data_IF_606501513297
#
_entry.id   IF_606501513297
#
_cell.length_a   1.000
_cell.length_b   1.000
_cell.length_c   1.000
_cell.angle_alpha   90.00
_cell.angle_beta   90.00
_cell.angle_gamma   90.00
#
_symmetry.space_group_name_H-M   'P 1'
#
loop_
_entity.id
_entity.type
_entity.pdbx_description
1 polymer ?
#
# COMPACT_ATOMS: atom_id res chain seq x y z
N UNK A 1 -14.98 -27.09 -56.37
CA UNK A 1 -14.60 -27.89 -54.69
C UNK A 1 -13.27 -28.32 -54.10
N UNK A 2 -12.02 -27.32 -54.67
CA UNK A 2 -10.56 -27.70 -54.44
C UNK A 2 -10.85 -26.94 -52.54
N UNK A 3 -11.61 -26.07 -52.61
CA UNK A 3 -11.50 -25.54 -51.57
C UNK A 3 -11.41 -25.77 -50.41
N UNK A 4 -12.80 -26.65 -49.99
CA UNK A 4 -13.01 -26.56 -48.93
C UNK A 4 -12.43 -28.36 -48.22
N UNK A 5 -11.60 -28.99 -49.40
CA UNK A 5 -10.61 -30.14 -48.64
C UNK A 5 -9.33 -29.63 -48.44
N UNK A 6 -9.05 -28.57 -48.76
CA UNK A 6 -7.96 -27.74 -48.27
C UNK A 6 -7.98 -27.41 -46.91
N UNK A 7 -9.10 -26.20 -46.85
CA UNK A 7 -9.35 -26.34 -44.92
C UNK A 7 -9.81 -26.95 -43.94
N UNK A 8 -9.75 -28.36 -44.49
CA UNK A 8 -9.64 -29.63 -43.38
C UNK A 8 -8.09 -29.80 -42.89
N UNK A 9 -7.40 -29.88 -44.21
CA UNK A 9 -5.63 -30.48 -43.85
C UNK A 9 -5.22 -29.44 -42.26
N UNK A 10 -5.56 -27.44 -42.97
CA UNK A 10 -5.12 -27.01 -41.83
C UNK A 10 -6.05 -26.42 -40.93
N UNK A 11 -6.79 -27.21 -40.52
CA UNK A 11 -7.83 -27.03 -39.13
C UNK A 11 -7.04 -28.60 -38.18
N UNK A 12 -6.81 -29.49 -38.60
CA UNK A 12 -6.01 -30.53 -38.05
C UNK A 12 -4.72 -30.54 -37.85
N UNK A 13 -3.90 -29.39 -38.28
CA UNK A 13 -2.47 -29.25 -38.34
C UNK A 13 -2.18 -28.01 -37.53
N UNK A 14 -3.29 -27.12 -37.10
CA UNK A 14 -3.00 -25.95 -36.13
C UNK A 14 -3.86 -26.29 -34.72
N UNK A 15 -4.62 -27.14 -34.66
CA UNK A 15 -5.04 -28.00 -33.73
C UNK A 15 -4.87 -28.28 -32.55
N UNK A 16 -3.11 -29.03 -33.05
CA UNK A 16 -2.34 -28.62 -32.07
C UNK A 16 -1.87 -27.94 -31.23
N UNK A 17 -1.19 -26.66 -31.85
CA UNK A 17 -0.79 -25.90 -31.86
C UNK A 17 -2.04 -24.70 -30.57
N UNK A 18 -2.69 -24.79 -30.70
CA UNK A 18 -4.10 -24.23 -30.23
C UNK A 18 -4.37 -25.18 -28.60
N UNK A 19 -4.15 -26.55 -28.63
CA UNK A 19 -3.85 -27.17 -27.47
C UNK A 19 -2.74 -26.60 -26.99
N UNK A 20 -1.71 -26.52 -27.33
CA UNK A 20 -0.21 -26.28 -26.68
C UNK A 20 -0.54 -25.24 -25.63
N UNK A 21 -0.97 -24.24 -27.16
CA UNK A 21 -1.33 -22.31 -26.25
C UNK A 21 -2.27 -22.31 -25.16
N UNK A 22 -3.40 -23.17 -25.06
CA UNK A 22 -4.50 -23.38 -23.94
C UNK A 22 -4.17 -23.92 -23.22
N UNK A 23 -2.46 -25.38 -23.32
CA UNK A 23 -2.22 -25.77 -22.09
C UNK A 23 -1.50 -24.70 -21.63
N UNK A 24 -0.83 -23.78 -21.72
CA UNK A 24 0.65 -22.91 -21.44
C UNK A 24 -0.44 -22.09 -20.89
N UNK A 25 -1.35 -21.11 -21.50
CA UNK A 25 -2.40 -20.78 -20.68
C UNK A 25 -2.79 -21.01 -19.34
N UNK A 26 -3.65 -22.20 -19.42
CA UNK A 26 -3.55 -22.95 -17.92
C UNK A 26 -2.75 -23.02 -16.92
N UNK A 27 -1.47 -23.74 -17.58
CA UNK A 27 -0.06 -23.48 -16.64
C UNK A 27 -0.06 -21.77 -16.16
N UNK A 28 0.13 -20.83 -17.05
CA UNK A 28 0.59 -19.59 -16.72
C UNK A 28 -0.53 -19.25 -15.50
N UNK A 29 -1.55 -19.58 -15.66
CA UNK A 29 -2.76 -19.29 -15.09
C UNK A 29 -3.16 -19.82 -13.37
N UNK A 30 -2.66 -21.31 -13.84
CA UNK A 30 -2.50 -22.00 -12.02
C UNK A 30 -1.03 -21.05 -11.57
N UNK A 31 0.23 -20.78 -11.68
CA UNK A 31 1.77 -20.33 -11.56
C UNK A 31 1.20 -18.73 -11.24
N UNK A 32 -0.15 -18.61 -11.05
CA UNK A 32 -0.34 -16.72 -10.72
C UNK A 32 0.26 -15.73 -11.71
N UNK A 33 0.71 -16.24 -12.28
CA UNK A 33 1.36 -15.05 -13.23
C UNK A 33 0.37 -13.59 -13.75
N UNK A 34 -1.06 -14.21 -13.82
CA UNK A 34 -1.61 -13.26 -13.92
C UNK A 34 -2.42 -12.43 -12.52
N UNK A 35 -1.90 -12.69 -11.65
CA UNK A 35 -2.05 -12.51 -10.55
C UNK A 35 -1.26 -11.59 -9.83
N UNK A 36 -0.46 -10.90 -10.13
CA UNK A 36 0.38 -10.06 -9.11
C UNK A 36 -0.22 -9.56 -7.59
N UNK A 37 0.01 -10.19 -7.06
CA UNK A 37 0.34 -9.86 -5.75
C UNK A 37 -0.49 -8.16 -5.25
N UNK A 38 -2.04 -8.05 -5.46
CA UNK A 38 -2.73 -6.85 -5.56
C UNK A 38 -2.86 -6.51 -4.16
N UNK A 39 -2.11 -7.62 -3.16
CA UNK A 39 -2.38 -7.39 -1.46
C UNK A 39 -1.85 -6.19 -1.65
N UNK A 40 -1.12 -5.14 -2.01
CA UNK A 40 -0.17 -4.41 -1.50
C UNK A 40 -1.16 -3.24 -1.23
N UNK A 41 -1.19 -2.84 0.38
CA UNK A 41 -2.02 -2.00 0.82
C UNK A 41 -2.23 -0.41 -0.02
N UNK A 42 -3.16 0.13 -0.23
CA UNK A 42 -3.56 0.88 -1.30
C UNK A 42 -3.46 2.00 -0.22
N UNK A 43 -2.66 3.15 -0.60
CA UNK A 43 -2.73 4.17 0.57
C UNK A 43 -2.67 5.79 -0.81
N UNK A 44 -4.02 6.56 -0.53
CA UNK A 44 -4.61 7.22 -1.20
C UNK A 44 -3.96 8.66 -0.06
N UNK A 45 -2.98 9.31 -0.84
CA UNK A 45 -2.68 10.45 -0.25
C UNK A 45 -3.22 11.94 -1.26
N UNK A 46 -3.04 12.91 -0.82
CA UNK A 46 -3.30 13.82 -2.03
C UNK A 46 -1.76 14.81 -1.43
N UNK A 47 -1.96 15.62 -2.56
CA UNK A 47 -0.73 16.54 -2.26
C UNK A 47 -0.51 17.64 -1.03
N UNK A 48 0.40 17.67 -0.45
CA UNK A 48 1.85 17.10 -0.03
C UNK A 48 2.41 15.81 0.04
N UNK A 49 1.50 14.94 0.08
CA UNK A 49 1.66 13.69 1.05
C UNK A 49 2.06 12.82 -0.78
N UNK A 50 2.71 11.43 -0.48
CA UNK A 50 3.62 10.26 -0.92
C UNK A 50 3.39 9.55 -0.27
N UNK A 51 2.07 8.50 -0.10
CA UNK A 51 2.37 7.54 0.37
C UNK A 51 2.93 6.63 -0.72
N UNK A 52 3.92 5.15 -0.38
CA UNK A 52 4.38 4.35 -1.44
C UNK A 52 3.86 3.22 -0.63
N UNK A 53 4.10 2.96 0.58
CA UNK A 53 4.42 1.54 0.63
C UNK A 53 3.24 1.31 2.75
N UNK A 54 2.31 0.04 2.61
CA UNK A 54 1.95 0.28 3.97
C UNK A 54 1.23 -1.59 4.12
N UNK A 55 2.59 -2.02 5.73
CA UNK A 55 2.26 -2.88 5.91
C UNK A 55 1.76 -3.48 7.40
N UNK A 56 1.29 -3.69 7.72
CA UNK A 56 0.39 -4.07 9.28
C UNK A 56 0.90 -5.87 9.33
N UNK A 57 1.82 -5.76 10.26
CA UNK A 57 2.76 -7.42 10.73
C UNK A 57 1.60 -8.28 11.46
N UNK A 58 2.17 -9.60 10.90
CA UNK A 58 1.71 -10.64 11.93
C UNK A 58 1.40 -10.62 12.95
N UNK A 59 0.00 -10.82 13.34
CA UNK A 59 -0.18 -10.19 14.70
C UNK A 59 -0.27 -8.67 15.39
N UNK A 60 -0.36 -7.73 14.58
CA UNK A 60 -1.06 -6.55 14.97
C UNK A 60 -0.69 -5.46 15.58
N UNK A 61 1.00 -6.28 16.05
CA UNK A 61 1.93 -5.48 17.17
C UNK A 61 2.69 -3.48 16.55
N UNK A 62 2.36 -4.02 15.22
CA UNK A 62 2.94 -2.60 14.30
C UNK A 62 1.57 -2.69 13.18
N UNK A 63 1.59 -1.52 12.93
CA UNK A 63 1.86 -0.61 11.44
C UNK A 63 3.27 0.18 10.84
N UNK A 64 3.38 -0.40 10.05
CA UNK A 64 4.57 0.43 9.51
C UNK A 64 3.83 1.68 7.76
N UNK A 65 3.83 2.76 7.98
CA UNK A 65 3.72 3.49 6.94
C UNK A 65 4.65 4.08 5.83
N UNK A 66 4.87 3.68 4.98
CA UNK A 66 6.20 4.55 4.10
C UNK A 66 5.81 6.01 3.43
N UNK A 67 6.20 7.13 4.36
CA UNK A 67 5.45 8.58 3.57
C UNK A 67 6.65 9.62 3.28
N UNK A 68 6.32 10.31 1.94
CA UNK A 68 7.16 11.21 2.16
C UNK A 68 6.30 12.76 1.84
N UNK A 69 6.62 13.74 2.30
CA UNK A 69 6.21 15.08 1.72
C UNK A 69 7.06 15.76 0.81
N UNK A 70 6.50 16.77 -0.24
CA UNK A 70 7.54 18.22 -0.38
C UNK A 70 6.58 18.99 -0.44
N UNK A 71 7.63 20.25 -0.55
CA UNK A 71 6.62 21.51 -0.80
C UNK A 71 6.20 22.01 0.84
N UNK A 72 6.94 21.34 2.17
CA UNK A 72 6.87 21.34 3.02
C UNK A 72 7.60 21.91 4.34
N UNK A 73 6.90 22.67 5.29
CA UNK A 73 8.41 23.10 6.00
C UNK A 73 8.30 22.14 7.38
N UNK A 74 7.32 21.45 7.55
CA UNK A 74 7.66 20.81 8.73
C UNK A 74 6.23 19.82 8.75
N UNK A 75 5.88 18.64 9.33
CA UNK A 75 4.44 17.64 9.77
C UNK A 75 4.19 17.95 10.84
N UNK A 76 3.39 18.06 11.70
CA UNK A 76 2.51 17.95 12.70
C UNK A 76 1.98 17.23 12.81
N UNK A 77 1.98 16.08 14.04
CA UNK A 77 0.83 14.95 13.97
C UNK A 77 0.55 14.86 15.75
N UNK A 78 -0.43 14.34 15.88
CA UNK A 78 -0.47 13.72 17.47
C UNK A 78 -0.30 12.10 17.47
N UNK A 79 0.34 11.94 18.66
CA UNK A 79 1.10 10.77 19.00
C UNK A 79 -0.30 9.76 19.06
N UNK A 80 -0.81 9.86 20.03
CA UNK A 80 -2.34 9.42 20.15
C UNK A 80 -4.04 9.20 19.38
N UNK A 81 -3.47 9.83 18.31
CA UNK A 81 -5.03 10.13 17.86
C UNK A 81 -4.67 10.28 16.32
N UNK A 82 -3.49 10.61 16.07
CA UNK A 82 -3.46 10.57 14.70
C UNK A 82 -3.73 9.39 13.55
N UNK A 83 -3.44 8.45 13.79
CA UNK A 83 -3.88 6.60 13.18
C UNK A 83 -5.08 6.29 13.54
N UNK A 84 -5.78 6.17 12.66
CA UNK A 84 -7.19 5.05 12.83
C UNK A 84 -6.73 4.08 12.19
N UNK A 85 -7.31 2.85 12.76
CA UNK A 85 -7.48 1.38 11.58
C UNK A 85 -8.72 0.76 12.43
N UNK A 86 -9.50 0.90 11.47
CA UNK A 86 -11.02 0.10 11.94
C UNK A 86 -12.02 1.32 13.02
N UNK A 87 -11.54 2.27 12.72
CA UNK A 87 -12.12 3.33 14.11
C UNK A 87 -11.24 3.44 15.30
N UNK A 88 -10.08 2.15 15.27
CA UNK A 88 -9.69 2.25 16.99
C UNK A 88 -8.22 2.89 16.71
N UNK A 89 -8.15 4.14 17.69
CA UNK A 89 -6.80 4.96 17.69
C UNK A 89 -5.33 3.88 17.44
N UNK A 90 -4.30 4.09 16.98
CA UNK A 90 -3.29 3.52 17.23
C UNK A 90 -2.17 4.61 17.07
N UNK A 91 -1.57 4.40 18.49
CA UNK A 91 -0.45 5.12 19.03
C UNK A 91 0.57 5.51 18.03
N UNK A 92 1.33 6.32 17.58
CA UNK A 92 2.65 6.44 16.99
C UNK A 92 3.61 6.05 17.72
N UNK A 93 4.54 4.92 17.94
CA UNK A 93 5.60 4.54 18.22
C UNK A 93 6.93 4.97 17.87
N UNK A 94 6.90 4.92 16.60
CA UNK A 94 8.23 5.83 15.88
C UNK A 94 7.28 6.69 14.47
N UNK A 95 7.97 7.72 14.48
CA UNK A 95 7.44 8.88 13.57
C UNK A 95 8.47 9.28 12.21
N UNK A 96 9.73 7.67 12.23
CA UNK A 96 10.64 7.70 11.06
C UNK A 96 11.92 9.33 11.46
N UNK A 97 11.99 9.77 12.30
CA UNK A 97 12.81 11.36 12.33
C UNK A 97 13.85 10.44 13.22
N UNK A 98 15.29 10.72 12.60
CA UNK A 98 16.45 10.19 13.89
C UNK A 98 16.26 10.86 14.99
N UNK A 99 17.05 10.12 16.10
CA UNK A 99 16.85 10.49 17.31
C UNK A 99 17.96 11.53 17.49
N UNK A 100 17.93 12.36 18.38
CA UNK A 100 16.34 12.45 19.31
C UNK A 100 15.48 12.98 19.08
N UNK A 101 14.97 13.44 17.58
CA UNK A 101 13.38 13.77 17.46
C UNK A 101 12.66 12.80 17.17
N UNK A 102 12.88 11.36 16.99
CA UNK A 102 12.13 10.95 17.13
C UNK A 102 10.73 10.67 18.16
N UNK A 103 9.41 10.81 17.59
CA UNK A 103 8.21 11.42 18.77
C UNK A 103 8.19 12.53 19.10
N UNK A 104 8.40 13.47 18.83
CA UNK A 104 8.63 15.10 19.49
C UNK A 104 7.55 16.16 18.63
N UNK A 105 6.08 14.69 17.89
CA UNK A 105 5.17 15.46 17.58
C UNK A 105 5.47 16.19 15.70
N UNK A 106 6.67 16.36 15.61
CA UNK A 106 6.94 16.46 14.47
C UNK A 106 7.83 16.19 13.84
N UNK A 107 7.27 15.62 12.31
CA UNK A 107 8.38 14.79 10.92
C UNK A 107 8.92 16.05 10.46
N UNK A 108 10.25 15.95 10.28
CA UNK A 108 11.25 16.71 9.48
C UNK A 108 11.85 15.30 8.32
N UNK A 109 11.97 14.92 8.51
CA UNK A 109 12.66 13.74 7.64
C UNK A 109 12.03 13.17 6.48
N UNK A 110 10.82 13.44 6.44
CA UNK A 110 9.32 12.98 5.71
C UNK A 110 9.46 14.17 4.80
N UNK A 111 10.00 15.08 4.54
CA UNK A 111 10.67 16.25 3.59
C UNK A 111 11.38 15.52 2.14
N UNK A 112 12.81 14.93 2.87
CA UNK A 112 13.98 14.55 2.14
C UNK A 112 13.68 13.45 1.85
N UNK A 113 13.47 12.35 2.61
CA UNK A 113 13.63 10.65 2.75
C UNK A 113 12.50 10.19 2.79
N UNK A 114 11.75 9.20 2.86
CA UNK A 114 10.32 8.29 3.03
C UNK A 114 11.01 7.81 4.10
N UNK A 115 9.90 8.12 5.09
CA UNK A 115 10.35 7.37 6.90
C UNK A 115 9.04 7.20 6.77
N UNK A 116 9.23 5.72 8.02
CA UNK A 116 8.62 4.42 8.02
C UNK A 116 7.65 5.41 9.19
N UNK A 117 6.63 5.35 9.19
CA UNK A 117 5.85 5.88 10.63
C UNK A 117 5.25 4.57 11.01
N UNK A 118 5.61 4.52 12.54
CA UNK A 118 4.94 2.80 13.27
C UNK A 118 4.17 3.65 14.71
N UNK A 119 3.33 2.57 14.46
CA UNK A 119 1.87 2.77 15.15
C UNK A 119 1.65 1.23 16.05
N UNK A 120 1.87 1.79 17.02
CA UNK A 120 0.93 -0.04 17.99
C UNK A 120 -0.73 -0.40 17.73
N UNK A 121 -0.50 -1.17 16.87
CA UNK A 121 -2.15 -1.94 16.47
C UNK A 121 -2.60 -2.79 17.23
N UNK A 122 -2.48 -3.39 19.02
CA UNK A 122 -2.39 -4.48 19.06
C UNK A 122 -3.51 -4.51 19.76
N UNK A 123 -4.52 -3.39 19.59
CA UNK A 123 -5.77 -3.30 20.30
C UNK A 123 -6.77 -4.02 19.22
N UNK A 124 -6.51 -4.64 18.13
CA UNK A 124 -7.23 -4.80 16.39
C UNK A 124 -7.79 -6.10 16.69
N UNK A 125 -7.03 -6.93 17.15
CA UNK A 125 -7.11 -8.34 17.19
C UNK A 125 -7.41 -8.41 15.73
N UNK A 126 -6.68 -8.47 14.63
CA UNK A 126 -6.64 -8.66 13.66
C UNK A 126 -6.09 -10.19 13.44
N UNK A 127 -6.21 -11.01 12.11
CA UNK A 127 -5.67 -12.44 11.82
C UNK A 127 -4.97 -12.06 10.13
N UNK A 128 -3.83 -12.91 10.49
CA UNK A 128 -3.77 -13.00 8.82
C UNK A 128 -4.81 -13.24 8.01
N UNK A 129 -4.27 -12.24 6.65
CA UNK A 129 -5.14 -11.99 5.54
C UNK A 129 -6.73 -11.21 6.13
N UNK A 130 -6.78 -10.65 7.36
CA UNK A 130 -7.95 -9.45 7.37
C UNK A 130 -7.61 -8.57 6.99
N UNK A 131 -9.03 -7.90 5.89
CA UNK A 131 -8.62 -6.78 5.59
C UNK A 131 -8.74 -5.98 6.89
N UNK A 132 -7.92 -4.64 6.55
CA UNK A 132 -7.97 -3.31 7.69
C UNK A 132 -8.66 -1.87 6.84
N UNK A 133 -8.55 -1.18 7.06
CA UNK A 133 -8.88 -0.08 6.61
C UNK A 133 -8.54 1.39 8.22
N UNK A 134 -7.70 2.58 7.47
CA UNK A 134 -7.17 3.35 8.17
C UNK A 134 -7.66 4.83 7.67
N UNK A 135 -7.06 5.52 8.24
CA UNK A 135 -6.96 7.03 8.12
C UNK A 135 -5.61 7.32 8.90
N UNK A 136 -4.91 8.30 8.32
CA UNK A 136 -3.52 8.94 9.45
C UNK A 136 -4.07 10.98 9.48
N UNK A 137 -4.36 11.50 9.87
CA UNK A 137 -4.12 13.01 10.02
C UNK A 137 -3.18 13.58 10.74
N UNK A 138 -2.75 14.25 9.42
CA UNK A 138 -1.50 15.11 9.57
C UNK A 138 -1.35 16.69 9.04
N UNK A 139 -0.86 17.72 10.61
CA UNK A 139 -1.29 19.18 10.17
C UNK A 139 0.80 18.79 9.32
N UNK A 140 0.05 19.86 8.17
CA UNK A 140 1.73 20.54 7.38
C UNK A 140 1.44 22.12 7.60
N UNK A 141 2.93 22.05 7.42
CA UNK A 141 3.01 23.89 7.39
C UNK A 141 3.71 24.32 5.97
N UNK A 142 2.87 24.61 5.11
CA UNK A 142 3.63 24.95 4.07
C UNK A 142 4.91 26.14 4.28
N UNK A 143 6.20 25.91 3.36
CA UNK A 143 7.29 27.28 2.81
C UNK A 143 6.56 28.65 3.35
N UNK A 144 5.86 28.78 2.76
CA UNK A 144 4.68 30.56 3.15
C UNK A 144 4.13 30.40 4.64
N UNK A 145 4.08 29.46 5.60
CA UNK A 145 3.78 29.57 7.14
C UNK A 145 2.35 29.11 6.96
N UNK A 146 1.71 29.06 6.25
CA UNK A 146 0.19 28.36 5.89
C UNK A 146 0.23 27.06 6.84
N UNK A 147 -0.65 26.67 7.02
CA UNK A 147 -1.23 25.49 8.00
C UNK A 147 -1.73 25.05 7.57
N UNK A 148 -2.07 23.59 7.42
CA UNK A 148 -3.33 22.57 6.67
C UNK A 148 -3.41 21.35 7.27
N UNK A 149 -4.40 20.85 6.67
CA UNK A 149 -4.85 19.67 7.31
C UNK A 149 -4.70 18.69 6.55
N UNK A 150 -3.87 17.37 6.25
CA UNK A 150 -3.60 16.69 5.58
C UNK A 150 -4.77 14.96 5.61
N UNK A 151 -5.45 14.53 5.19
CA UNK A 151 -5.96 13.31 5.38
C UNK A 151 -5.18 12.30 4.77
N UNK A 152 -4.66 11.22 4.90
CA UNK A 152 -4.38 10.01 4.16
C UNK A 152 -4.97 8.85 4.72
N UNK A 153 -5.54 8.65 3.46
CA UNK A 153 -6.70 7.25 4.17
C UNK A 153 -6.07 6.03 3.50
N UNK A 154 -5.77 4.93 4.00
CA UNK A 154 -5.17 3.41 3.67
C UNK A 154 -5.63 2.29 4.01
N UNK A 155 -5.74 1.22 2.91
CA UNK A 155 -6.19 -0.06 3.47
C UNK A 155 -5.52 -0.99 2.75
N UNK A 156 -5.82 -2.28 3.37
CA UNK A 156 -4.72 -3.38 2.99
C UNK A 156 -5.30 -5.15 3.89
N UNK A 157 -4.48 -5.53 3.23
CA UNK A 157 -4.63 -6.85 3.99
C UNK A 157 -3.71 -7.27 5.12
N UNK A 158 -3.94 -7.83 6.05
CA UNK A 158 -2.58 -8.06 7.38
C UNK A 158 -1.98 -9.19 6.85
N UNK A 159 -0.53 -8.90 6.67
CA UNK A 159 0.57 -10.03 5.99
C UNK A 159 1.22 -10.50 7.28
#
# INVERSE_FOLDING_TARGET
MRKAQTAMEFLMTYSWVAIIMLIVLAALFALGVFNPNINKGICNSEVPFSCTDIKLGENTDSLSLSLRASGVKYIGYNINNAVKINDVNCPITDDGDPAPNNLDEKMVNAKTAYVEVKCDAGALNLIKDDEFSGSIILDYTEINGLMHNAEITFNGLVE
#
